data_IF_008896290975
#
_entry.id   IF_008896290975
#
_cell.length_a   1.000
_cell.length_b   1.000
_cell.length_c   1.000
_cell.angle_alpha   90.00
_cell.angle_beta   90.00
_cell.angle_gamma   90.00
#
_symmetry.space_group_name_H-M   'P 1'
#
loop_
_entity.id
_entity.type
_entity.pdbx_description
1 polymer ?
#
# COMPACT_ATOMS: atom_id res chain seq x y z
N UNK A 1 23.62 -20.54 8.01
CA UNK A 1 23.22 -20.61 6.87
C UNK A 1 23.29 -19.04 6.27
N UNK A 2 24.35 -18.76 5.44
CA UNK A 2 24.04 -17.24 5.59
C UNK A 2 22.73 -17.14 3.98
N UNK A 3 21.84 -16.78 4.60
CA UNK A 3 20.46 -16.38 3.36
C UNK A 3 21.36 -15.98 2.18
N UNK A 4 21.66 -16.47 1.35
CA UNK A 4 21.74 -15.30 0.29
C UNK A 4 20.55 -14.85 -0.48
N UNK A 5 20.65 -13.46 0.25
CA UNK A 5 19.77 -12.57 -0.86
C UNK A 5 20.57 -12.44 -2.41
N UNK A 6 19.93 -13.06 -3.27
CA UNK A 6 20.11 -12.93 -4.46
C UNK A 6 19.86 -11.40 -4.87
N UNK A 7 20.41 -10.77 -4.54
CA UNK A 7 20.17 -9.37 -4.73
C UNK A 7 20.07 -8.53 -6.00
N UNK A 8 20.17 -9.33 -7.21
CA UNK A 8 20.14 -9.21 -8.39
C UNK A 8 18.85 -9.49 -9.01
N UNK A 9 18.43 -10.58 -8.10
CA UNK A 9 16.93 -10.78 -9.09
C UNK A 9 15.69 -10.06 -8.62
N UNK A 10 16.32 -9.79 -7.21
CA UNK A 10 15.26 -8.72 -6.41
C UNK A 10 15.22 -7.36 -7.24
N UNK A 11 16.26 -7.01 -7.40
CA UNK A 11 16.63 -5.11 -8.53
C UNK A 11 15.91 -5.41 -9.94
N UNK A 12 15.85 -6.53 -10.39
CA UNK A 12 15.26 -6.66 -11.24
C UNK A 12 13.76 -6.72 -12.06
N UNK A 13 13.10 -7.14 -10.59
CA UNK A 13 11.60 -6.91 -10.36
C UNK A 13 11.32 -5.82 -9.75
N UNK A 14 12.09 -5.28 -8.78
CA UNK A 14 11.81 -3.93 -8.79
C UNK A 14 11.84 -2.60 -9.92
N UNK A 15 12.82 -3.04 -10.95
CA UNK A 15 13.11 -2.21 -12.13
C UNK A 15 12.04 -2.74 -12.94
N UNK A 16 11.81 -3.04 -13.07
CA UNK A 16 10.61 -3.88 -14.32
C UNK A 16 9.52 -3.43 -13.94
N UNK A 17 8.78 -3.46 -12.34
CA UNK A 17 7.73 -3.00 -11.50
C UNK A 17 7.69 -1.21 -11.65
N UNK A 18 8.82 -0.48 -11.62
CA UNK A 18 8.99 1.01 -11.30
C UNK A 18 9.04 1.51 -12.88
N UNK A 19 9.36 0.42 -14.02
CA UNK A 19 9.62 0.90 -15.52
C UNK A 19 8.22 0.81 -15.98
N UNK A 20 7.44 -0.58 -15.81
CA UNK A 20 6.48 -0.34 -15.84
C UNK A 20 5.12 0.28 -15.15
N UNK A 21 5.52 0.88 -14.15
CA UNK A 21 4.61 1.65 -13.46
C UNK A 21 3.47 2.34 -13.72
N UNK A 22 1.74 2.27 -13.79
CA UNK A 22 1.31 3.24 -14.24
C UNK A 22 1.79 4.57 -13.02
N UNK A 23 1.65 5.28 -13.91
CA UNK A 23 1.40 6.91 -12.79
C UNK A 23 0.35 6.45 -11.89
N UNK A 24 1.21 7.91 -10.89
CA UNK A 24 0.11 7.73 -9.94
C UNK A 24 -1.42 8.19 -9.59
N UNK A 25 -1.86 7.42 -9.55
CA UNK A 25 -3.74 7.61 -9.92
C UNK A 25 -3.82 8.32 -9.13
N UNK A 26 -3.62 8.78 -7.66
CA UNK A 26 -4.41 9.99 -7.10
C UNK A 26 -3.26 11.16 -6.75
N UNK A 27 -2.73 11.73 -6.94
CA UNK A 27 -1.63 12.87 -6.29
C UNK A 27 -1.90 13.30 -5.32
N UNK A 28 -2.79 13.91 -5.24
CA UNK A 28 -3.27 14.87 -4.21
C UNK A 28 -3.36 13.57 -2.91
N UNK A 29 -3.01 12.64 -2.77
CA UNK A 29 -3.03 11.35 -1.74
C UNK A 29 -1.46 11.40 -1.27
N UNK A 30 -0.58 11.63 -1.95
CA UNK A 30 1.01 11.38 -2.07
C UNK A 30 1.46 11.30 -1.04
N UNK A 31 1.12 12.33 -0.19
CA UNK A 31 1.69 12.73 1.24
C UNK A 31 0.97 12.05 1.81
N UNK A 32 1.87 11.78 3.06
CA UNK A 32 1.13 10.41 4.54
C UNK A 32 0.03 11.87 5.27
N UNK A 33 0.06 13.03 5.06
CA UNK A 33 -0.79 13.68 6.00
C UNK A 33 -2.07 13.89 5.39
N UNK A 34 -2.29 13.84 3.76
CA UNK A 34 -3.56 14.26 3.20
C UNK A 34 -4.20 12.82 2.96
N UNK A 35 -3.33 11.62 3.00
CA UNK A 35 -3.94 10.09 3.15
C UNK A 35 -4.98 9.90 4.80
N UNK A 36 -3.77 11.11 5.85
CA UNK A 36 -4.27 10.46 7.63
C UNK A 36 -5.54 11.25 7.40
N UNK A 37 -5.84 12.41 6.84
CA UNK A 37 -6.37 13.99 6.91
C UNK A 37 -8.06 12.83 6.47
N UNK A 38 -7.62 12.13 5.43
CA UNK A 38 -8.76 11.69 4.22
C UNK A 38 -9.61 10.63 5.15
N UNK A 39 -9.06 10.19 6.46
CA UNK A 39 -9.54 9.12 7.09
C UNK A 39 -10.50 9.27 8.05
N UNK A 40 -10.85 10.82 8.36
CA UNK A 40 -11.52 11.46 9.59
C UNK A 40 -12.69 10.48 9.92
N UNK A 41 -13.68 10.38 8.60
CA UNK A 41 -14.74 9.47 8.48
C UNK A 41 -14.78 7.86 8.66
N UNK A 42 -13.61 7.87 8.52
CA UNK A 42 -13.30 6.18 8.44
C UNK A 42 -13.68 5.11 10.20
N UNK A 43 -14.70 4.21 10.09
CA UNK A 43 -14.72 3.76 11.15
C UNK A 43 -13.46 3.25 12.22
N UNK A 44 -13.81 3.78 13.61
CA UNK A 44 -12.45 4.07 14.72
C UNK A 44 -12.46 1.94 14.95
N UNK A 45 -13.06 1.62 14.75
CA UNK A 45 -13.44 0.00 14.74
C UNK A 45 -12.61 -0.88 13.59
N UNK A 46 -11.34 -0.19 13.30
CA UNK A 46 -10.34 -0.89 12.71
C UNK A 46 -10.63 -1.03 11.23
N UNK A 47 -9.24 -1.11 10.37
CA UNK A 47 -7.48 -0.83 10.68
C UNK A 47 -7.29 0.35 11.20
N UNK A 48 -6.07 0.50 11.92
CA UNK A 48 -5.61 1.88 12.26
C UNK A 48 -5.20 2.82 11.25
N UNK A 49 -5.61 3.95 11.33
CA UNK A 49 -5.85 4.86 10.80
C UNK A 49 -4.65 5.27 10.06
N UNK A 50 -3.12 5.28 10.62
CA UNK A 50 -1.54 5.48 10.67
C UNK A 50 -1.13 4.58 9.98
N UNK A 51 -1.66 3.18 10.55
CA UNK A 51 -1.30 1.76 9.17
C UNK A 51 -1.88 1.72 8.17
N UNK A 52 -3.10 2.53 7.85
CA UNK A 52 -4.07 2.64 6.67
C UNK A 52 -2.84 3.56 5.76
N UNK A 53 -2.61 4.43 6.23
CA UNK A 53 -1.92 5.63 5.61
C UNK A 53 -0.12 5.10 5.37
N UNK A 54 0.79 4.49 5.95
CA UNK A 54 1.77 4.29 5.63
C UNK A 54 1.74 2.97 5.16
N UNK A 55 0.37 2.32 4.77
CA UNK A 55 0.12 1.28 3.56
C UNK A 55 -0.19 1.83 2.63
N UNK A 56 -0.61 3.30 2.52
CA UNK A 56 -0.67 4.24 0.91
C UNK A 56 -2.33 4.39 0.55
N UNK A 57 -2.84 4.26 1.79
CA UNK A 57 -4.35 4.45 1.64
C UNK A 57 -4.99 5.63 1.98
N UNK A 58 -5.99 6.25 1.60
CA UNK A 58 -6.95 7.28 1.33
C UNK A 58 -8.08 6.43 1.66
N UNK A 59 -9.30 7.04 2.85
CA UNK A 59 -10.67 7.10 2.60
C UNK A 59 -11.36 7.22 1.25
N UNK A 60 -11.78 6.53 1.03
CA UNK A 60 -12.81 6.77 -0.17
C UNK A 60 -14.11 7.00 0.09
N UNK A 61 -14.96 5.59 0.70
CA UNK A 61 -15.89 5.59 1.31
C UNK A 61 -16.02 5.63 3.01
N UNK A 62 -17.25 5.52 3.85
CA UNK A 62 -17.17 5.32 5.24
C UNK A 62 -16.41 3.56 5.79
N UNK A 63 -16.25 2.80 4.47
CA UNK A 63 -16.34 1.30 4.99
C UNK A 63 -15.09 0.95 3.85
N UNK A 64 -14.27 1.56 3.14
CA UNK A 64 -13.54 1.36 1.95
C UNK A 64 -12.11 2.35 2.09
N UNK A 65 -10.97 1.72 1.42
CA UNK A 65 -9.93 2.54 1.53
C UNK A 65 -9.26 2.33 -0.01
N UNK A 66 -8.40 3.40 -0.20
CA UNK A 66 -7.95 3.17 -2.11
C UNK A 66 -6.42 3.66 -1.72
N UNK A 67 -5.43 2.89 -2.40
CA UNK A 67 -4.58 2.89 -2.49
C UNK A 67 -4.20 4.56 -3.57
N UNK A 68 -3.04 5.37 -3.22
CA UNK A 68 -2.87 6.74 -4.16
C UNK A 68 -2.33 5.99 -4.91
N UNK A 69 -1.79 4.84 -5.06
CA UNK A 69 -0.82 4.48 -6.24
C UNK A 69 -0.94 3.73 -7.47
N UNK A 70 -1.40 2.55 -6.68
CA UNK A 70 -2.06 1.44 -7.87
C UNK A 70 -3.31 1.43 -8.11
N UNK A 71 -4.00 2.60 -7.30
CA UNK A 71 -5.89 2.61 -6.96
C UNK A 71 -6.49 1.46 -6.17
N UNK A 72 -5.95 -0.20 -5.53
CA UNK A 72 -6.12 -0.54 -5.13
C UNK A 72 -7.41 -0.17 -3.96
N UNK A 73 -9.08 -0.76 -4.16
CA UNK A 73 -9.77 -0.30 -3.20
C UNK A 73 -9.75 -1.62 -2.38
N UNK A 74 -10.13 -1.59 -0.65
CA UNK A 74 -9.71 -2.52 0.27
C UNK A 74 -11.09 -2.17 1.32
N UNK A 75 -12.03 -3.02 1.71
CA UNK A 75 -13.32 -2.88 2.48
C UNK A 75 -13.29 -4.02 3.32
N UNK A 76 -14.37 -3.97 4.15
CA UNK A 76 -14.37 -5.24 4.74
C UNK A 76 -13.92 -5.94 6.21
N UNK A 77 -12.71 -4.87 6.46
CA UNK A 77 -11.12 -4.97 7.16
C UNK A 77 -12.15 -5.85 8.73
N UNK A 78 -11.05 -6.64 9.27
CA UNK A 78 -11.35 -7.43 10.50
C UNK A 78 -10.27 -6.78 11.36
N UNK A 79 -10.79 -7.25 12.52
CA UNK A 79 -9.57 -7.34 13.93
C UNK A 79 -8.40 -7.81 13.52
N UNK A 80 -7.17 -7.19 13.60
CA UNK A 80 -5.83 -7.46 13.38
C UNK A 80 -5.81 -7.66 12.29
N UNK A 81 -6.56 -7.25 10.91
CA UNK A 81 -5.65 -7.14 9.69
C UNK A 81 -4.79 -6.16 9.23
N UNK A 82 -3.49 -6.35 8.82
CA UNK A 82 -2.27 -5.41 8.53
C UNK A 82 -2.53 -4.92 6.93
N UNK A 83 -2.80 -3.64 7.17
CA UNK A 83 -2.92 -3.05 6.09
C UNK A 83 -1.82 -3.35 4.53
N UNK A 84 -0.59 -3.29 5.20
CA UNK A 84 0.54 -3.68 4.00
C UNK A 84 0.21 -4.88 3.47
N UNK A 85 -0.21 -6.28 4.60
CA UNK A 85 -0.06 -7.75 4.25
C UNK A 85 -1.86 -7.61 2.81
N UNK A 86 -2.80 -6.68 3.17
CA UNK A 86 -3.81 -7.20 2.39
C UNK A 86 -3.21 -6.20 0.99
N UNK A 87 -2.86 -5.11 1.32
CA UNK A 87 -2.01 -4.51 0.01
C UNK A 87 -1.05 -5.31 -1.05
N UNK A 88 0.10 -6.09 -0.20
CA UNK A 88 0.88 -7.32 -1.04
C UNK A 88 -0.15 -8.86 -1.72
N UNK A 89 -1.51 -9.16 -0.59
CA UNK A 89 -2.15 -10.03 -1.25
C UNK A 89 -2.90 -9.82 -2.47
N UNK A 90 -3.58 -8.06 -2.78
CA UNK A 90 -4.52 -7.91 -3.71
C UNK A 90 -3.49 -7.15 -4.61
N UNK A 91 -2.68 -6.80 -4.19
CA UNK A 91 -1.61 -5.52 -5.47
C UNK A 91 0.15 -5.71 -5.10
N UNK A 92 0.21 -7.11 -5.20
CA UNK A 92 1.83 -7.20 -5.23
C UNK A 92 2.64 -6.59 -5.42
N UNK A 93 2.30 -5.95 -7.14
CA UNK A 93 3.25 -5.25 -8.26
C UNK A 93 2.95 -3.56 -8.25
N UNK A 94 2.44 -3.25 -6.63
CA UNK A 94 2.10 -1.62 -6.49
C UNK A 94 3.66 -1.16 -6.31
N UNK A 95 4.31 -0.51 -6.90
CA UNK A 95 5.60 0.29 -7.24
C UNK A 95 5.67 1.05 -5.92
N UNK A 96 4.93 1.91 -4.97
CA UNK A 96 4.95 1.95 -3.75
C UNK A 96 5.30 0.94 -2.55
N UNK A 97 3.97 -0.05 -2.87
CA UNK A 97 3.96 -1.33 -2.12
C UNK A 97 5.45 -1.59 -1.72
N UNK A 98 6.32 -2.05 -3.37
CA UNK A 98 7.42 -2.68 -3.27
C UNK A 98 8.56 -1.24 -3.13
N UNK A 99 8.53 -0.39 -3.02
CA UNK A 99 9.87 0.65 -2.74
C UNK A 99 9.44 0.46 -1.25
N UNK A 100 8.00 0.38 -0.83
CA UNK A 100 8.11 0.43 1.02
C UNK A 100 8.49 -0.36 1.64
N UNK A 101 8.41 -1.61 1.15
CA UNK A 101 8.43 -3.22 1.72
C UNK A 101 9.32 -4.06 1.57
N UNK A 102 9.81 -3.96 0.13
CA UNK A 102 10.27 -5.05 -0.74
C UNK A 102 9.87 -6.41 -1.42
N UNK A 103 10.43 -6.52 -2.68
CA UNK A 103 9.78 -7.41 -3.41
C UNK A 103 9.28 -8.73 -2.93
N UNK A 104 9.97 -9.21 -1.85
CA UNK A 104 9.41 -10.14 -0.81
C UNK A 104 8.94 -10.63 0.39
N UNK A 105 8.08 -8.92 0.41
CA UNK A 105 7.43 -9.22 1.54
C UNK A 105 6.05 -10.03 1.32
#
# INVERSE_FOLDING_TARGET
MIYQINCTSDYNKLLNSVKNCPSIQYPQYVTFIKRLQSLNKFPSSLPDKLQLSEAGFFGKTRDSVQSFHCGLILSNWLIGDCPFREHAKFSNNCTFLLLSKGVNF
#
